data_IF_535683632099
#
_entry.id   IF_535683632099
#
_cell.length_a   1.000
_cell.length_b   1.000
_cell.length_c   1.000
_cell.angle_alpha   90.00
_cell.angle_beta   90.00
_cell.angle_gamma   90.00
#
_symmetry.space_group_name_H-M   'P 1'
#
loop_
_entity.id
_entity.type
_entity.pdbx_description
1 polymer ?
#
# COMPACT_ATOMS: atom_id res chain seq x y z
N UNK A 1 2.39 -18.07 -25.87
CA UNK A 1 4.01 -17.82 -25.14
C UNK A 1 4.36 -16.49 -24.00
N UNK A 2 4.76 -17.11 -23.13
CA UNK A 2 5.24 -16.44 -22.03
C UNK A 2 6.20 -14.91 -22.66
N UNK A 3 5.96 -14.16 -21.90
CA UNK A 3 6.68 -12.67 -21.63
C UNK A 3 7.38 -13.64 -20.82
N UNK A 4 8.32 -13.91 -20.91
CA UNK A 4 9.24 -14.62 -19.45
C UNK A 4 10.58 -13.89 -19.64
N UNK A 5 10.38 -13.16 -18.26
CA UNK A 5 11.18 -12.60 -17.30
C UNK A 5 12.37 -11.33 -17.92
N UNK A 6 11.57 -10.09 -18.19
CA UNK A 6 12.87 -9.05 -18.82
C UNK A 6 13.97 -9.25 -18.31
N UNK A 7 14.23 -9.77 -16.85
CA UNK A 7 15.75 -10.06 -16.58
C UNK A 7 16.28 -11.47 -15.67
N UNK A 8 15.41 -12.19 -16.53
CA UNK A 8 15.56 -13.94 -15.92
C UNK A 8 16.93 -14.49 -17.20
N UNK A 9 17.61 -13.48 -17.73
CA UNK A 9 18.71 -14.29 -18.42
C UNK A 9 20.13 -14.01 -17.30
N UNK A 10 20.47 -15.24 -17.39
CA UNK A 10 21.89 -15.22 -16.48
C UNK A 10 23.03 -14.27 -17.04
N UNK A 11 22.84 -12.62 -16.40
CA UNK A 11 23.85 -11.64 -17.21
C UNK A 11 23.66 -10.51 -17.51
N UNK A 12 21.87 -10.51 -17.13
CA UNK A 12 21.49 -9.32 -17.12
C UNK A 12 21.34 -8.50 -15.80
N UNK A 13 21.82 -7.01 -16.04
CA UNK A 13 22.41 -6.02 -15.15
C UNK A 13 21.23 -5.31 -15.08
N UNK A 14 21.12 -5.16 -13.61
CA UNK A 14 19.96 -4.24 -12.98
C UNK A 14 20.33 -2.73 -12.21
N UNK A 15 20.28 -1.88 -12.91
CA UNK A 15 20.66 -0.85 -12.84
C UNK A 15 20.25 -0.49 -11.12
N UNK A 16 21.09 0.35 -10.31
CA UNK A 16 20.66 0.82 -8.90
C UNK A 16 21.45 2.41 -8.67
N UNK A 17 20.26 2.97 -7.63
CA UNK A 17 21.15 4.31 -7.40
C UNK A 17 20.76 4.34 -5.71
N UNK A 18 22.85 4.19 -5.36
CA UNK A 18 22.56 4.34 -3.84
C UNK A 18 22.51 5.53 -3.59
N UNK A 19 21.47 6.33 -2.52
CA UNK A 19 20.94 7.34 -1.55
C UNK A 19 21.75 7.10 -0.35
N UNK A 20 23.03 8.32 -0.09
CA UNK A 20 23.30 8.26 1.33
C UNK A 20 22.44 9.29 1.95
N UNK A 21 22.04 8.98 3.65
CA UNK A 21 21.52 9.70 4.67
C UNK A 21 22.51 9.64 5.65
N UNK A 22 23.00 11.22 6.20
CA UNK A 22 23.89 11.05 7.10
C UNK A 22 25.22 9.75 7.17
N UNK A 23 25.22 8.59 8.34
CA UNK A 23 26.20 7.84 8.19
C UNK A 23 25.22 6.61 7.27
N UNK A 24 24.18 6.52 6.99
CA UNK A 24 23.83 5.58 6.34
C UNK A 24 23.20 5.66 5.17
N UNK A 25 23.14 4.56 4.27
CA UNK A 25 23.27 4.08 2.58
C UNK A 25 22.01 2.91 2.46
N UNK A 26 21.00 3.90 0.89
CA UNK A 26 20.25 2.63 1.10
C UNK A 26 20.13 2.77 -0.64
N UNK A 27 19.75 1.83 -0.99
CA UNK A 27 19.27 1.20 -2.47
C UNK A 27 18.00 1.89 -3.13
N UNK A 28 18.23 2.33 -4.21
CA UNK A 28 17.10 2.18 -4.77
C UNK A 28 16.87 1.29 -6.14
N UNK A 29 16.24 0.65 -6.62
CA UNK A 29 16.18 0.18 -7.86
C UNK A 29 14.95 -0.48 -8.25
N UNK A 30 14.87 -0.82 -9.60
CA UNK A 30 13.45 -1.32 -10.24
C UNK A 30 13.70 -2.82 -10.74
N UNK A 31 12.40 -3.65 -9.88
CA UNK A 31 12.24 -5.21 -9.75
C UNK A 31 10.87 -5.44 -10.31
N UNK A 32 11.01 -6.37 -11.29
CA UNK A 32 9.60 -7.06 -11.17
C UNK A 32 9.03 -7.77 -10.30
N UNK A 33 7.78 -7.82 -10.35
CA UNK A 33 6.40 -8.82 -9.31
C UNK A 33 7.18 -10.47 -9.31
N UNK A 34 7.33 -10.59 -10.56
CA UNK A 34 7.79 -12.03 -10.58
C UNK A 34 8.91 -12.15 -9.96
N UNK A 35 10.30 -11.42 -10.01
CA UNK A 35 11.36 -11.74 -9.00
C UNK A 35 10.83 -11.61 -7.82
N UNK A 36 10.19 -10.36 -7.42
CA UNK A 36 9.77 -10.24 -6.46
C UNK A 36 8.84 -11.15 -5.42
N UNK A 37 8.12 -11.48 -5.77
CA UNK A 37 7.42 -13.35 -6.21
C UNK A 37 7.77 -14.68 -5.52
N UNK A 38 9.33 -14.91 -6.27
CA UNK A 38 10.29 -15.46 -5.93
C UNK A 38 10.82 -15.25 -4.61
N UNK A 39 11.65 -13.85 -4.74
CA UNK A 39 12.74 -13.55 -3.82
C UNK A 39 12.36 -13.27 -2.22
N UNK A 40 11.37 -12.77 -1.91
CA UNK A 40 10.31 -11.77 -1.13
C UNK A 40 10.13 -13.19 0.29
N UNK A 41 10.55 -13.08 1.07
CA UNK A 41 9.87 -13.76 1.96
C UNK A 41 8.88 -12.48 3.23
N UNK A 42 7.71 -13.45 3.68
CA UNK A 42 6.77 -12.63 4.50
C UNK A 42 7.02 -13.04 5.91
N UNK A 43 7.25 -12.06 6.76
CA UNK A 43 7.75 -12.42 7.66
C UNK A 43 6.61 -12.08 8.60
N UNK A 44 5.50 -13.08 9.35
CA UNK A 44 3.99 -12.70 10.29
C UNK A 44 4.56 -12.86 11.52
N UNK A 45 4.31 -12.26 12.23
CA UNK A 45 4.35 -12.45 13.75
C UNK A 45 3.37 -12.89 14.49
N UNK A 46 3.57 -14.04 14.99
CA UNK A 46 2.93 -15.28 15.50
C UNK A 46 3.32 -15.85 16.69
N UNK A 47 2.67 -14.58 17.87
CA UNK A 47 3.44 -15.32 19.14
C UNK A 47 2.80 -16.30 19.95
N UNK A 48 1.83 -17.19 19.01
CA UNK A 48 1.25 -18.04 19.67
C UNK A 48 1.94 -19.19 20.11
N UNK A 49 1.72 -19.43 21.17
CA UNK A 49 1.90 -21.15 21.21
C UNK A 49 1.34 -22.13 21.08
N UNK A 50 2.86 -23.19 20.17
CA UNK A 50 2.18 -24.33 19.68
C UNK A 50 1.20 -25.16 20.19
N UNK A 51 0.04 -25.49 19.41
CA UNK A 51 -1.01 -26.07 20.04
C UNK A 51 -2.00 -25.50 20.08
N UNK A 52 -2.08 -24.29 20.24
CA UNK A 52 -3.34 -23.40 20.74
C UNK A 52 -4.12 -23.08 19.69
N UNK A 53 -5.61 -22.57 20.00
CA UNK A 53 -6.45 -22.89 18.30
C UNK A 53 -5.58 -21.30 17.87
N UNK A 54 -5.01 -20.14 18.04
CA UNK A 54 -4.71 -18.99 17.36
C UNK A 54 -3.31 -19.67 16.53
N UNK A 55 -2.61 -20.39 17.15
CA UNK A 55 -1.07 -20.80 16.64
C UNK A 55 -2.23 -21.95 15.25
N UNK A 56 -2.86 -22.72 15.70
CA UNK A 56 -3.61 -23.01 14.26
C UNK A 56 -4.04 -22.08 13.25
N UNK A 57 -4.41 -20.96 13.43
CA UNK A 57 -5.28 -20.60 12.61
C UNK A 57 -4.17 -19.47 12.43
N UNK A 58 -2.97 -19.24 12.96
CA UNK A 58 -1.73 -18.62 11.95
C UNK A 58 -1.16 -19.86 10.57
N UNK A 59 -1.05 -21.19 10.91
CA UNK A 59 -0.42 -21.75 10.06
C UNK A 59 -1.70 -22.01 8.75
N UNK A 60 -2.64 -22.03 9.36
CA UNK A 60 -4.18 -21.66 8.08
C UNK A 60 -3.89 -20.85 7.15
N UNK A 61 -3.73 -19.74 7.78
CA UNK A 61 -3.59 -18.17 7.10
C UNK A 61 -2.17 -18.54 5.95
N UNK A 62 -0.99 -18.84 6.70
CA UNK A 62 0.18 -19.03 6.11
C UNK A 62 -0.13 -19.91 4.74
N UNK A 63 -0.82 -21.20 4.88
CA UNK A 63 -0.93 -22.20 3.90
C UNK A 63 -1.88 -21.61 2.64
N UNK A 64 -3.08 -21.06 3.23
CA UNK A 64 -3.84 -20.46 2.39
C UNK A 64 -3.22 -19.04 1.68
N UNK A 65 -2.31 -18.63 2.30
CA UNK A 65 -1.23 -17.47 1.66
C UNK A 65 -0.27 -17.90 -0.18
N UNK A 66 0.07 -19.08 0.95
CA UNK A 66 1.31 -20.16 -0.18
C UNK A 66 0.10 -20.38 -1.73
N UNK A 67 -0.78 -21.05 -0.86
CA UNK A 67 -1.66 -21.89 -1.90
C UNK A 67 -2.29 -20.90 -2.88
N UNK A 68 -3.09 -20.28 -2.46
CA UNK A 68 -3.75 -19.08 -3.20
C UNK A 68 -3.12 -18.15 -3.97
N UNK A 69 -1.70 -17.28 -3.24
CA UNK A 69 -1.21 -16.27 -3.75
C UNK A 69 0.32 -16.50 -4.26
N UNK A 70 0.62 -17.74 -4.18
CA UNK A 70 1.95 -18.56 -4.23
C UNK A 70 3.09 -17.21 -3.33
N UNK A 71 2.73 -17.04 -2.32
CA UNK A 71 3.61 -16.15 -1.62
C UNK A 71 4.50 -17.28 -0.83
N UNK A 72 6.12 -16.94 -0.30
CA UNK A 72 7.07 -17.33 0.69
C UNK A 72 6.00 -17.21 2.55
N UNK A 73 5.55 -17.66 3.26
CA UNK A 73 5.37 -17.30 4.19
C UNK A 73 6.30 -17.58 5.32
N UNK A 74 6.47 -17.50 6.05
CA UNK A 74 7.11 -17.85 7.73
C UNK A 74 6.38 -17.21 8.87
N UNK A 75 5.86 -17.88 9.44
CA UNK A 75 5.27 -17.73 10.65
C UNK A 75 6.12 -18.01 11.53
N UNK A 76 6.75 -16.80 12.14
CA UNK A 76 7.98 -16.53 13.32
C UNK A 76 7.31 -15.32 14.79
N UNK A 77 7.54 -16.00 15.78
CA UNK A 77 7.53 -15.41 17.31
C UNK A 77 7.98 -14.00 17.08
N UNK A 78 8.92 -13.77 15.80
CA UNK A 78 10.12 -12.38 15.78
C UNK A 78 9.53 -11.34 14.56
N UNK A 79 8.74 -12.22 14.10
CA UNK A 79 8.06 -11.28 12.76
C UNK A 79 7.45 -9.96 13.04
N UNK A 80 7.89 -9.03 11.72
CA UNK A 80 7.77 -7.75 11.69
C UNK A 80 6.22 -7.80 11.44
N UNK A 81 5.53 -7.88 10.19
CA UNK A 81 4.44 -8.11 9.77
C UNK A 81 3.21 -8.55 10.37
N UNK A 82 2.08 -7.96 10.57
CA UNK A 82 0.43 -8.30 10.75
C UNK A 82 0.28 -9.37 9.85
N UNK A 83 -0.71 -10.04 9.90
CA UNK A 83 -1.81 -10.95 8.86
C UNK A 83 -2.22 -10.13 7.90
N UNK A 84 -1.93 -10.23 6.41
CA UNK A 84 -2.39 -9.11 5.59
C UNK A 84 -3.92 -9.28 5.55
N UNK A 85 -4.43 -8.21 5.28
CA UNK A 85 -5.91 -8.55 4.96
C UNK A 85 -6.32 -9.19 3.71
N UNK A 86 -7.10 -10.43 3.58
CA UNK A 86 -7.17 -10.57 2.20
C UNK A 86 -8.12 -10.00 1.66
N UNK A 87 -8.94 -9.01 2.23
CA UNK A 87 -10.12 -8.07 1.17
C UNK A 87 -9.26 -6.80 0.78
N UNK A 88 -7.85 -6.74 0.98
CA UNK A 88 -7.62 -5.57 0.76
C UNK A 88 -6.26 -6.01 -0.35
N UNK A 89 -5.57 -7.20 -0.40
CA UNK A 89 -5.21 -7.83 -0.90
C UNK A 89 -5.91 -8.00 -2.75
N UNK A 90 -7.06 -8.45 -2.35
CA UNK A 90 -8.50 -8.63 -3.63
C UNK A 90 -7.88 -7.77 -4.39
N UNK A 91 -8.63 -6.81 -3.71
CA UNK A 91 -8.86 -4.55 -3.97
C UNK A 91 -7.27 -4.17 -4.74
N UNK A 92 -6.32 -4.48 -4.07
CA UNK A 92 -5.61 -4.28 -4.82
C UNK A 92 -4.77 -4.91 -5.77
N UNK A 93 -5.55 -6.26 -6.37
CA UNK A 93 -5.39 -6.79 -7.28
C UNK A 93 -6.18 -6.93 -8.32
N UNK A 94 -7.41 -6.14 -7.98
CA UNK A 94 -8.22 -5.57 -8.96
C UNK A 94 -8.45 -4.29 -9.53
N UNK A 95 -8.15 -3.48 -8.72
CA UNK A 95 -7.52 -1.86 -9.09
C UNK A 95 -6.12 -2.07 -9.92
N UNK A 96 -5.18 -3.26 -9.77
CA UNK A 96 -3.46 -3.34 -10.67
C UNK A 96 -4.55 -3.99 -12.22
N UNK A 97 -5.48 -4.54 -12.16
CA UNK A 97 -5.40 -5.60 -12.92
C UNK A 97 -6.70 -4.65 -14.40
N UNK A 98 -7.23 -3.37 -13.81
CA UNK A 98 -7.64 -2.12 -14.57
C UNK A 98 -7.48 -1.34 -14.73
N UNK A 99 -6.57 -0.82 -13.84
CA UNK A 99 -5.78 -0.02 -14.35
C UNK A 99 -4.81 0.62 -15.65
N UNK A 100 -4.81 1.55 -16.39
CA UNK A 100 -4.39 2.07 -17.21
C UNK A 100 -3.04 2.81 -16.97
N UNK A 101 -3.26 3.74 -16.05
CA UNK A 101 -2.43 4.78 -15.79
C UNK A 101 -1.06 4.33 -14.48
N UNK A 102 -0.77 5.16 -13.97
CA UNK A 102 0.02 4.67 -12.69
C UNK A 102 -0.18 3.92 -11.63
N UNK A 103 0.05 2.79 -11.20
CA UNK A 103 -0.84 1.96 -10.06
C UNK A 103 -0.06 2.44 -8.35
N UNK A 104 1.21 2.33 -8.84
CA UNK A 104 2.23 2.18 -7.23
C UNK A 104 3.41 2.66 -7.34
N UNK A 105 3.65 4.13 -7.35
CA UNK A 105 4.58 5.17 -7.37
C UNK A 105 5.34 5.12 -5.92
N UNK A 106 4.91 4.12 -4.96
CA UNK A 106 5.80 4.25 -3.71
C UNK A 106 6.43 3.09 -4.01
N UNK A 107 7.46 2.98 -3.13
CA UNK A 107 8.70 1.87 -3.25
C UNK A 107 8.07 0.61 -1.90
N UNK A 108 8.47 -0.55 -2.74
CA UNK A 108 8.42 -1.62 -1.74
C UNK A 108 9.67 -1.40 -0.74
N UNK A 109 9.57 -1.06 0.49
CA UNK A 109 10.80 -1.74 1.45
C UNK A 109 11.16 -2.96 1.26
N UNK A 110 12.09 -3.43 1.33
CA UNK A 110 12.80 -4.41 1.65
C UNK A 110 14.24 -4.75 2.82
N UNK A 111 14.49 -5.70 3.23
CA UNK A 111 15.67 -5.73 4.03
C UNK A 111 16.58 -6.64 3.06
N UNK A 112 17.79 -6.19 2.92
CA UNK A 112 18.40 -7.41 2.00
C UNK A 112 19.51 -8.26 3.15
N UNK A 113 19.47 -9.61 2.90
CA UNK A 113 20.70 -10.00 3.97
C UNK A 113 21.34 -10.67 3.51
N UNK A 114 22.57 -11.20 2.70
CA UNK A 114 23.38 -11.78 1.89
C UNK A 114 24.19 -12.64 2.81
N UNK A 115 24.21 -14.05 2.60
CA UNK A 115 24.79 -15.13 3.25
C UNK A 115 26.43 -15.25 3.33
N UNK A 116 27.59 -15.12 3.55
CA UNK A 116 28.81 -15.56 3.82
C UNK A 116 28.64 -17.18 3.66
N UNK A 117 27.85 -17.91 5.00
CA UNK A 117 27.73 -19.28 4.81
C UNK A 117 26.32 -19.27 5.54
N UNK A 118 26.43 -20.49 6.17
CA UNK A 118 24.90 -20.90 6.36
C UNK A 118 24.75 -20.35 7.90
N UNK A 119 25.86 -19.41 8.56
CA UNK A 119 25.50 -18.70 10.02
C UNK A 119 25.70 -17.46 9.48
N UNK A 120 26.74 -16.99 8.86
CA UNK A 120 27.32 -15.77 8.67
C UNK A 120 26.62 -15.20 7.82
N UNK A 121 26.29 -13.19 7.69
CA UNK A 121 25.77 -12.82 6.85
C UNK A 121 26.41 -11.62 6.70
N UNK A 122 26.38 -11.00 5.53
CA UNK A 122 27.73 -9.63 5.31
C UNK A 122 27.16 -9.07 5.94
N UNK A 123 27.89 -7.69 6.61
CA UNK A 123 27.80 -6.89 7.39
C UNK A 123 27.18 -5.35 6.29
N UNK A 124 26.50 -4.61 6.94
CA UNK A 124 25.83 -2.83 5.61
C UNK A 124 27.16 -2.65 5.22
N UNK A 125 28.53 -2.78 5.64
CA UNK A 125 29.69 -1.92 5.26
C UNK A 125 30.40 -2.81 4.20
N UNK A 126 30.34 -4.14 4.40
CA UNK A 126 31.07 -5.37 3.11
C UNK A 126 29.95 -5.39 2.11
N UNK A 127 28.52 -4.83 2.41
CA UNK A 127 27.59 -4.89 1.21
C UNK A 127 27.95 -3.93 0.10
N UNK A 128 27.78 -2.65 1.11
CA UNK A 128 28.46 -1.72 0.12
C UNK A 128 29.66 -1.80 -0.01
N UNK A 129 30.51 -1.88 0.22
CA UNK A 129 32.22 -1.96 -0.20
C UNK A 129 32.37 -2.42 -1.52
N UNK A 130 31.10 -3.99 -1.55
CA UNK A 130 31.92 -5.39 -2.32
C UNK A 130 30.65 -4.71 -3.59
N UNK A 131 29.69 -4.55 -3.34
CA UNK A 131 28.44 -4.64 -4.49
C UNK A 131 27.76 -3.00 -5.09
N UNK A 132 28.20 -2.68 -3.67
CA UNK A 132 27.18 -1.13 -4.42
C UNK A 132 28.37 0.32 -3.88
N UNK A 133 29.30 -0.07 -4.11
CA UNK A 133 30.61 0.82 -4.26
C UNK A 133 30.20 2.68 -4.37
N UNK A 134 29.74 2.29 -5.86
CA UNK A 134 29.25 3.84 -6.43
C UNK A 134 27.99 4.71 -6.40
N UNK A 135 27.90 5.65 -6.32
CA UNK A 135 26.34 5.66 -6.32
C UNK A 135 25.45 5.99 -7.17
N UNK A 136 25.87 5.26 -8.49
CA UNK A 136 25.31 4.73 -9.87
C UNK A 136 26.23 3.46 -10.17
N UNK A 137 25.05 2.44 -10.45
CA UNK A 137 25.81 1.07 -10.96
C UNK A 137 24.91 0.23 -11.36
N UNK A 138 25.68 -0.87 -11.83
CA UNK A 138 24.92 -2.05 -12.42
C UNK A 138 24.88 -3.71 -11.66
N UNK A 139 23.77 -4.08 -10.74
CA UNK A 139 24.25 -5.82 -10.50
C UNK A 139 23.78 -6.48 -11.27
N UNK A 140 24.61 -7.51 -11.22
CA UNK A 140 23.85 -9.19 -12.18
C UNK A 140 22.82 -9.00 -11.49
N UNK A 141 22.14 -9.92 -12.29
CA UNK A 141 21.14 -10.93 -11.47
C UNK A 141 21.42 -11.71 -10.75
N UNK A 142 21.99 -12.78 -11.00
CA UNK A 142 22.89 -13.97 -10.63
C UNK A 142 23.52 -13.54 -9.07
N UNK A 143 23.81 -11.97 -8.78
CA UNK A 143 23.92 -11.61 -7.70
C UNK A 143 22.91 -11.89 -6.50
N UNK A 144 21.61 -12.24 -6.68
CA UNK A 144 20.64 -12.35 -5.42
C UNK A 144 20.26 -13.26 -5.35
N UNK A 145 21.53 -14.34 -5.93
CA UNK A 145 21.68 -15.63 -5.25
C UNK A 145 22.94 -16.30 -4.34
N UNK A 146 22.67 -16.46 -3.23
CA UNK A 146 21.53 -16.84 -2.28
C UNK A 146 20.88 -15.61 -1.38
N UNK A 147 20.14 -15.07 -1.74
CA UNK A 147 19.67 -14.14 -0.43
C UNK A 147 18.31 -14.00 -0.29
N UNK A 148 18.12 -13.34 1.25
CA UNK A 148 17.41 -13.06 1.67
C UNK A 148 16.64 -12.13 1.32
N UNK A 149 15.55 -11.54 1.11
CA UNK A 149 14.33 -10.37 0.84
C UNK A 149 13.47 -10.65 2.22
N UNK A 150 13.62 -9.56 3.00
CA UNK A 150 12.70 -9.53 4.31
C UNK A 150 11.55 -8.30 3.89
N UNK A 151 10.36 -8.51 3.99
CA UNK A 151 9.93 -7.17 3.48
C UNK A 151 9.10 -6.23 4.56
N UNK A 152 9.35 -5.36 4.64
CA UNK A 152 9.65 -4.09 5.94
C UNK A 152 8.50 -3.33 5.56
N UNK A 153 8.02 -2.70 4.47
CA UNK A 153 7.02 -2.53 4.02
C UNK A 153 6.32 -2.28 2.46
N UNK A 154 5.45 -2.40 2.43
CA UNK A 154 4.52 -2.55 1.32
C UNK A 154 4.09 -4.01 1.01
N UNK A 155 3.67 -4.71 2.41
CA UNK A 155 3.32 -6.15 2.21
C UNK A 155 1.97 -6.75 1.54
N UNK A 156 1.22 -5.63 1.57
CA UNK A 156 -0.04 -5.50 1.01
C UNK A 156 -0.19 -5.28 -0.38
N UNK A 157 0.28 -4.49 -0.83
CA UNK A 157 0.59 -4.27 -2.38
C UNK A 157 1.36 -5.14 -3.01
N UNK A 158 2.63 -5.59 -2.64
CA UNK A 158 3.31 -6.81 -2.85
C UNK A 158 2.16 -8.21 -3.48
N UNK A 159 1.58 -8.25 -2.22
CA UNK A 159 0.80 -9.65 -1.80
C UNK A 159 -0.56 -9.89 -3.35
N UNK A 160 -1.03 -8.12 -3.13
CA UNK A 160 -2.05 -7.60 -4.24
C UNK A 160 -1.79 -7.92 -5.73
N UNK A 161 -0.16 -7.33 -6.08
CA UNK A 161 0.48 -7.43 -7.70
C UNK A 161 0.70 -8.93 -7.52
N UNK A 162 1.35 -9.35 -6.94
CA UNK A 162 1.40 -11.05 -6.86
C UNK A 162 0.40 -11.70 -7.74
N UNK A 163 -0.91 -11.46 -6.71
CA UNK A 163 -2.48 -11.81 -6.82
C UNK A 163 -2.99 -11.29 -8.49
N UNK A 164 -2.56 -10.02 -8.81
CA UNK A 164 -2.71 -9.44 -9.97
C UNK A 164 -1.99 -10.04 -11.10
N UNK A 165 -0.32 -10.18 -11.07
CA UNK A 165 -0.31 -11.16 -11.78
C UNK A 165 0.32 -12.59 -12.17
N UNK A 166 -0.51 -13.50 -11.24
CA UNK A 166 -0.98 -14.60 -11.61
C UNK A 166 -2.27 -14.97 -11.94
N UNK A 167 -2.98 -13.99 -11.74
CA UNK A 167 -4.42 -14.00 -12.35
C UNK A 167 -4.44 -13.52 -14.52
N UNK A 168 -3.57 -12.39 -14.45
CA UNK A 168 -3.16 -11.65 -15.77
C UNK A 168 -2.16 -11.98 -16.58
N UNK A 169 -1.14 -12.35 -15.91
CA UNK A 169 0.32 -12.30 -16.73
C UNK A 169 1.07 -10.99 -16.76
N UNK A 170 0.41 -10.01 -16.32
CA UNK A 170 1.21 -8.75 -16.71
C UNK A 170 2.25 -8.43 -15.38
N UNK A 171 3.30 -8.23 -15.74
CA UNK A 171 4.59 -8.22 -15.13
C UNK A 171 4.80 -6.77 -14.74
N UNK A 172 4.88 -6.53 -13.72
CA UNK A 172 4.89 -4.77 -13.46
C UNK A 172 6.12 -4.41 -12.97
N UNK A 173 7.07 -3.32 -13.28
CA UNK A 173 8.33 -3.15 -12.70
C UNK A 173 7.72 -2.16 -11.84
N UNK A 174 8.43 -2.45 -10.10
CA UNK A 174 7.93 -1.82 -9.04
C UNK A 174 8.96 -1.20 -8.47
N UNK A 175 9.04 -0.02 -7.80
CA UNK A 175 10.29 0.79 -7.16
C UNK A 175 10.18 0.47 -5.98
N UNK A 176 11.27 -0.25 -5.70
CA UNK A 176 12.12 -1.19 -4.51
C UNK A 176 13.31 -0.29 -4.21
N UNK A 177 13.24 0.15 -2.51
CA UNK A 177 14.14 0.41 -1.60
C UNK A 177 14.74 -1.07 -0.86
N UNK A 178 15.80 -0.69 -1.36
CA UNK A 178 16.53 -2.00 -0.55
C UNK A 178 17.06 -1.46 1.07
N UNK A 179 17.34 -1.68 2.36
CA UNK A 179 18.16 -1.60 3.48
C UNK A 179 18.74 -3.06 3.10
N UNK A 180 20.54 -2.62 3.51
CA UNK A 180 21.29 -3.69 3.78
C UNK A 180 21.89 -3.99 4.80
N UNK A 181 21.63 -5.26 4.83
CA UNK A 181 21.99 -5.88 6.30
C UNK A 181 21.76 -5.59 7.90
N UNK A 182 20.58 -4.84 7.02
CA UNK A 182 19.67 -4.59 8.59
C UNK A 182 18.75 -5.76 9.51
N UNK A 183 19.75 -5.79 10.73
CA UNK A 183 19.35 -6.49 11.86
C UNK A 183 18.20 -6.45 11.67
N UNK A 184 16.93 -7.40 12.84
CA UNK A 184 16.05 -7.25 12.96
C UNK A 184 15.44 -6.01 13.67
N UNK A 185 16.20 -5.25 14.84
CA UNK A 185 15.71 -4.36 15.52
C UNK A 185 16.02 -3.14 14.64
N UNK A 186 16.62 -2.95 13.70
CA UNK A 186 16.72 -1.91 12.79
C UNK A 186 15.58 -1.94 11.68
N UNK A 187 15.11 -3.26 11.17
CA UNK A 187 14.25 -3.30 10.47
C UNK A 187 12.87 -2.60 10.89
N UNK A 188 12.92 -3.11 12.59
CA UNK A 188 11.61 -2.88 13.39
C UNK A 188 11.40 -1.76 13.41
N UNK A 189 12.36 -0.22 13.75
CA UNK A 189 12.65 0.59 14.03
C UNK A 189 12.25 1.71 12.58
N UNK A 190 12.70 0.89 11.61
CA UNK A 190 12.32 1.52 10.30
C UNK A 190 10.90 1.25 9.83
N UNK A 191 10.41 0.17 10.16
CA UNK A 191 8.99 -0.10 10.26
C UNK A 191 8.12 0.77 11.26
N UNK A 192 8.61 0.71 12.62
CA UNK A 192 7.68 1.95 13.58
C UNK A 192 7.81 3.33 12.91
N UNK A 193 8.86 3.43 12.47
CA UNK A 193 9.02 4.82 11.72
C UNK A 193 7.73 5.30 10.67
N UNK A 194 7.85 4.54 9.71
CA UNK A 194 6.75 4.30 8.36
C UNK A 194 5.79 4.53 8.90
N UNK A 195 5.17 3.45 9.81
CA UNK A 195 4.02 3.09 10.13
C UNK A 195 3.20 4.19 11.08
N UNK A 196 4.03 4.12 12.02
CA UNK A 196 3.78 5.04 13.49
C UNK A 196 3.77 6.60 12.98
N UNK A 197 3.98 7.39 11.89
CA UNK A 197 3.91 8.56 11.69
C UNK A 197 2.57 8.78 10.35
N UNK A 198 2.72 7.52 9.68
CA UNK A 198 0.89 7.58 9.10
C UNK A 198 -0.14 8.27 9.39
N UNK A 199 -0.70 9.49 9.35
CA UNK A 199 -1.57 9.88 9.90
C UNK A 199 -2.37 9.42 8.47
N UNK A 200 -3.52 8.59 8.97
CA UNK A 200 -4.66 8.10 7.95
C UNK A 200 -5.14 9.85 7.44
N UNK A 201 -5.05 10.09 6.33
CA UNK A 201 -5.32 11.81 5.53
C UNK A 201 -6.97 10.88 6.29
N UNK A 202 -7.96 12.46 7.08
CA UNK A 202 -9.24 12.15 6.84
C UNK A 202 -9.90 12.00 5.82
N UNK A 203 -10.99 11.27 6.19
CA UNK A 203 -12.10 11.58 5.12
C UNK A 203 -12.40 12.57 3.99
N UNK A 204 -12.86 13.44 5.11
CA UNK A 204 -13.24 14.71 4.67
C UNK A 204 -12.41 15.27 3.97
N UNK A 205 -11.32 15.31 3.89
CA UNK A 205 -10.15 16.31 3.12
C UNK A 205 -10.69 15.04 1.80
N UNK A 206 -10.20 13.71 1.96
CA UNK A 206 -10.46 12.69 0.92
C UNK A 206 -11.43 13.37 -0.20
N UNK A 207 -12.63 13.52 0.58
CA UNK A 207 -13.66 13.74 -0.74
C UNK A 207 -13.69 15.43 -1.15
N UNK A 208 -13.11 16.32 -0.59
CA UNK A 208 -12.69 17.55 -0.69
C UNK A 208 -11.76 17.29 -2.05
N UNK A 209 -10.07 16.27 -1.91
CA UNK A 209 -9.64 16.11 -2.86
C UNK A 209 -10.44 15.39 -4.01
N UNK A 210 -11.42 15.13 -4.24
CA UNK A 210 -11.53 13.94 -5.51
C UNK A 210 -12.53 15.13 -6.59
N UNK A 211 -12.66 16.44 -6.29
CA UNK A 211 -12.83 17.68 -6.66
C UNK A 211 -12.03 18.06 -7.66
N UNK A 212 -10.85 17.51 -7.73
CA UNK A 212 -9.42 17.48 -8.43
C UNK A 212 -9.17 16.37 -9.37
N UNK A 213 -9.92 14.93 -9.47
CA UNK A 213 -9.85 13.85 -10.43
C UNK A 213 -11.22 14.71 -11.19
N UNK A 214 -10.19 13.89 -12.23
CA UNK A 214 -11.03 14.19 -13.96
C UNK A 214 -11.80 12.87 -14.52
N UNK A 215 -12.50 12.54 -13.36
CA UNK A 215 -13.25 11.05 -13.65
C UNK A 215 -14.84 10.93 -13.39
N UNK A 216 -15.17 10.32 -14.42
CA UNK A 216 -16.87 10.43 -14.57
C UNK A 216 -16.94 9.27 -12.89
N UNK A 217 -16.69 8.42 -12.57
CA UNK A 217 -16.62 7.72 -11.20
C UNK A 217 -16.64 8.48 -9.99
N UNK A 218 -16.24 10.24 -9.91
CA UNK A 218 -16.58 10.40 -8.77
C UNK A 218 -17.09 11.52 -8.83
N UNK A 219 -17.88 12.06 -10.44
CA UNK A 219 -18.76 12.94 -10.23
C UNK A 219 -20.24 12.86 -9.28
N UNK A 220 -20.86 11.45 -8.63
CA UNK A 220 -21.27 11.77 -7.73
C UNK A 220 -20.70 12.06 -6.72
N UNK A 221 -19.79 12.08 -5.78
CA UNK A 221 -19.13 12.38 -4.96
C UNK A 221 -19.19 13.62 -5.24
N UNK A 222 -18.26 14.50 -6.40
CA UNK A 222 -18.01 15.71 -5.91
C UNK A 222 -19.61 16.78 -5.94
N UNK A 223 -20.77 16.07 -6.73
CA UNK A 223 -21.74 16.77 -6.49
C UNK A 223 -22.17 16.74 -5.20
N UNK A 224 -22.53 15.93 -4.31
CA UNK A 224 -22.46 15.75 -2.98
C UNK A 224 -21.87 16.34 -1.83
N UNK A 225 -20.10 16.44 -2.20
CA UNK A 225 -19.33 17.36 -1.78
C UNK A 225 -19.81 18.73 -1.61
N UNK A 226 -20.40 19.32 -3.08
CA UNK A 226 -21.20 21.01 -3.26
C UNK A 226 -22.37 21.01 -2.51
N UNK A 227 -22.99 19.74 -2.87
CA UNK A 227 -23.95 20.47 -1.90
C UNK A 227 -23.79 20.65 0.05
N UNK A 228 -22.78 19.50 0.34
CA UNK A 228 -22.49 19.69 1.95
C UNK A 228 -21.63 21.25 1.75
N UNK A 229 -20.63 21.88 1.26
CA UNK A 229 -20.48 23.02 0.97
C UNK A 229 -21.72 23.92 0.93
N UNK A 230 -22.37 23.98 -0.03
CA UNK A 230 -23.23 24.87 -0.71
C UNK A 230 -24.58 24.67 1.21
N UNK A 231 -24.22 23.71 1.57
CA UNK A 231 -25.57 23.78 3.08
C UNK A 231 -24.29 24.70 4.38
N UNK A 232 -23.35 24.13 4.20
CA UNK A 232 -21.95 24.91 5.28
C UNK A 232 -21.85 26.66 5.29
N UNK A 233 -21.91 26.61 3.93
CA UNK A 233 -21.70 28.07 3.77
C UNK A 233 -22.97 29.38 3.50
N UNK A 234 -24.03 28.66 3.28
CA UNK A 234 -25.39 29.33 3.09
C UNK A 234 -25.89 29.90 4.40
N UNK A 235 -25.95 31.31 4.67
CA UNK A 235 -26.15 32.01 5.94
C UNK A 235 -27.62 31.50 6.66
N UNK A 236 -28.94 30.86 5.73
CA UNK A 236 -30.09 30.86 6.16
C UNK A 236 -29.81 29.02 6.15
N UNK A 237 -29.14 28.43 6.12
CA UNK A 237 -29.03 27.16 6.02
C UNK A 237 -28.95 26.48 7.29
N UNK A 238 -29.78 26.03 7.93
CA UNK A 238 -29.98 24.80 9.06
C UNK A 238 -28.73 24.23 9.52
N UNK A 239 -27.32 23.82 8.37
CA UNK A 239 -26.07 23.35 8.74
C UNK A 239 -25.20 24.71 8.75
N UNK A 240 -25.51 25.93 8.43
CA UNK A 240 -24.41 27.12 8.27
C UNK A 240 -23.72 26.94 9.75
N UNK A 241 -22.00 26.79 8.80
CA UNK A 241 -21.14 27.03 9.93
C UNK A 241 -20.64 25.65 10.55
N UNK A 242 -21.76 24.63 10.70
CA UNK A 242 -21.72 23.42 11.26
C UNK A 242 -21.22 22.21 10.76
N UNK A 243 -20.37 22.47 9.42
CA UNK A 243 -19.75 20.94 8.95
C UNK A 243 -18.63 21.20 9.07
N UNK A 244 -17.86 20.21 9.86
CA UNK A 244 -16.33 19.99 9.98
C UNK A 244 -15.97 19.74 8.70
N UNK A 245 -15.53 20.34 7.80
CA UNK A 245 -14.71 20.76 6.63
C UNK A 245 -13.18 20.08 6.87
N UNK A 246 -12.86 19.17 5.71
CA UNK A 246 -10.95 18.63 6.03
C UNK A 246 -10.72 17.93 7.39
N UNK A 247 -11.83 17.68 7.84
CA UNK A 247 -11.39 17.13 9.42
C UNK A 247 -11.28 17.49 10.19
N UNK A 248 -11.44 19.58 9.78
CA UNK A 248 -10.52 20.20 10.97
C UNK A 248 -11.64 21.23 10.65
N UNK A 249 -11.89 22.18 12.03
CA UNK A 249 -13.10 23.52 12.28
C UNK A 249 -13.53 23.23 13.31
N UNK A 250 -14.58 24.41 13.37
CA UNK A 250 -15.33 24.37 14.26
C UNK A 250 -16.90 23.88 14.52
N UNK A 251 -16.95 23.12 13.31
CA UNK A 251 -18.28 22.73 13.32
C UNK A 251 -18.51 21.10 13.77
N UNK A 252 -19.68 20.85 14.16
CA UNK A 252 -20.21 20.07 14.94
C UNK A 252 -20.34 18.45 14.15
N UNK A 253 -20.78 18.38 12.90
CA UNK A 253 -20.90 17.37 11.74
C UNK A 253 -19.47 16.95 10.74
N UNK A 254 -19.30 15.76 10.93
CA UNK A 254 -17.82 15.64 10.01
C UNK A 254 -18.69 15.89 8.70
N UNK A 255 -18.05 16.22 7.68
CA UNK A 255 -18.18 16.19 6.34
C UNK A 255 -18.48 14.93 5.82
N UNK A 256 -17.22 13.89 6.25
CA UNK A 256 -17.51 12.87 5.54
C UNK A 256 -18.56 12.20 6.06
N UNK A 257 -19.02 12.30 7.05
CA UNK A 257 -20.09 11.42 7.50
C UNK A 257 -21.73 11.95 6.75
N UNK A 258 -21.15 13.06 6.64
CA UNK A 258 -23.07 13.33 5.84
C UNK A 258 -22.53 13.42 4.38
N UNK A 259 -21.59 13.06 3.62
CA UNK A 259 -21.57 12.69 2.55
C UNK A 259 -21.90 11.00 2.59
N UNK A 260 -21.26 10.13 3.63
CA UNK A 260 -21.49 8.72 3.38
C UNK A 260 -23.27 8.68 3.55
N UNK A 261 -23.52 9.39 4.50
CA UNK A 261 -24.99 9.29 4.11
C UNK A 261 -25.57 9.71 3.50
N UNK A 262 -25.39 10.88 2.67
CA UNK A 262 -25.97 11.57 1.60
C UNK A 262 -25.87 10.07 0.66
N UNK A 263 -25.03 9.69 0.27
CA UNK A 263 -25.03 8.77 -0.78
C UNK A 263 -25.60 7.48 -1.06
N UNK A 264 -25.33 7.19 0.55
CA UNK A 264 -26.37 5.90 0.49
C UNK A 264 -27.69 5.92 0.51
N UNK A 265 -28.19 6.71 1.24
CA UNK A 265 -29.88 7.83 1.18
C UNK A 265 -30.25 7.47 -0.35
N UNK A 266 -29.43 8.39 -1.63
CA UNK A 266 -29.89 9.28 -2.44
C UNK A 266 -29.56 8.37 -3.55
N UNK A 267 -28.85 7.00 -3.25
CA UNK A 267 -28.85 5.69 -4.01
C UNK A 267 -30.44 5.39 -3.98
N UNK A 268 -30.84 4.92 -3.00
CA UNK A 268 -32.10 4.19 -2.86
C UNK A 268 -33.46 4.83 -3.74
N UNK A 269 -33.50 6.33 -3.39
CA UNK A 269 -34.42 7.43 -3.94
C UNK A 269 -34.53 7.99 -5.18
N UNK A 270 -33.31 7.89 -6.02
CA UNK A 270 -33.03 8.23 -7.20
C UNK A 270 -32.69 9.88 -7.49
N UNK A 271 -32.39 10.47 -6.18
CA UNK A 271 -32.24 11.81 -6.06
C UNK A 271 -30.71 11.68 -6.13
N UNK A 272 -29.75 11.06 -6.83
CA UNK A 272 -28.45 10.94 -7.06
C UNK A 272 -28.67 11.38 -8.46
N UNK A 273 -29.28 11.40 -8.91
CA UNK A 273 -29.36 11.58 -10.38
C UNK A 273 -29.42 13.08 -10.89
N UNK A 274 -30.13 14.21 -9.52
CA UNK A 274 -30.53 15.51 -9.54
C UNK A 274 -29.39 15.80 -9.53
N UNK A 275 -29.87 17.34 -9.89
CA UNK A 275 -28.75 18.65 -9.61
C UNK A 275 -27.98 18.64 -8.70
N UNK A 276 -27.05 19.34 -7.95
CA UNK A 276 -26.99 19.79 -6.64
C UNK A 276 -27.51 20.74 -6.46
N UNK A 277 -28.27 22.11 -7.08
CA UNK A 277 -29.13 22.80 -6.41
C UNK A 277 -30.02 21.75 -6.12
N UNK A 278 -31.08 20.93 -6.75
CA UNK A 278 -31.75 20.56 -6.32
C UNK A 278 -32.14 19.31 -5.38
N UNK A 279 -30.48 18.82 -5.30
CA UNK A 279 -30.48 17.99 -4.04
C UNK A 279 -30.32 19.17 -2.42
N UNK A 280 -29.44 20.18 -2.63
CA UNK A 280 -29.42 21.26 -1.60
C UNK A 280 -31.13 22.06 -1.01
N UNK A 281 -31.63 22.12 -2.45
CA UNK A 281 -32.99 22.50 -2.12
C UNK A 281 -33.87 21.54 -1.14
N UNK A 282 -33.49 20.30 -1.69
CA UNK A 282 -34.78 19.38 -1.03
C UNK A 282 -34.04 19.04 0.50
N UNK A 283 -32.60 19.22 0.42
CA UNK A 283 -32.38 18.96 2.03
C UNK A 283 -32.56 20.22 2.82
N UNK A 284 -32.27 21.60 2.49
CA UNK A 284 -32.97 22.96 3.21
C UNK A 284 -34.36 22.39 3.40
N UNK A 285 -35.19 22.39 2.92
CA UNK A 285 -36.55 22.27 3.06
C UNK A 285 -37.22 21.54 3.90
N UNK A 286 -35.85 19.89 4.13
CA UNK A 286 -36.45 18.98 5.00
C UNK A 286 -36.01 19.18 6.28
N UNK A 287 -34.81 20.06 6.19
CA UNK A 287 -34.03 20.12 7.94
C UNK A 287 -34.72 21.69 8.06
N UNK A 288 -35.54 22.24 7.69
CA UNK A 288 -35.67 23.79 7.74
C UNK A 288 -37.19 23.58 8.74
N UNK A 289 -37.85 22.74 8.41
CA UNK A 289 -39.61 22.41 9.66
C UNK A 289 -38.60 22.04 10.63
#
# INVERSE_FOLDING_TARGET
ETIMYKYMNSGSNIPYIKITQNDSAFILMSLPVSFLKEKVSFHFRSPFKKGTTDFMNAEKYAEKMKTKYGLSIKNEESGLQRRTNIKRIEQISEYTSESTGIVFPTPIILSLNVFKDKEETFSKQELEEKYFKDSFGKIKYDFFEPMDFTIIDGQHRLAGLVDSFNNTGIDLDMPVTLILGASLSEATEIFIQINGNQRKVDRSMMYDLYGNIEKDEYETIKKIVKVSETLNERENSPFFEMIKRLGSGKGTISQAFLIDNMINTFKEGNLINSSSQDIYSYLFLYFSI
#
